data_IF_891117715769
#
_entry.id   IF_891117715769
#
_cell.length_a   1.000
_cell.length_b   1.000
_cell.length_c   1.000
_cell.angle_alpha   90.00
_cell.angle_beta   90.00
_cell.angle_gamma   90.00
#
_symmetry.space_group_name_H-M   'P 1'
#
loop_
_entity.id
_entity.type
_entity.pdbx_description
1 polymer ?
#
# COMPACT_ATOMS: atom_id res chain seq x y z
N UNK A 1 -3.20 -17.18 32.87
CA UNK A 1 -4.79 -17.92 31.97
C UNK A 1 -5.53 -17.50 32.48
N UNK A 2 -6.28 -16.24 31.89
CA UNK A 2 -7.51 -16.00 31.43
C UNK A 2 -8.75 -16.87 31.48
N UNK A 3 -9.16 -17.46 32.30
CA UNK A 3 -10.27 -18.43 31.71
C UNK A 3 -11.50 -18.39 31.26
N UNK A 4 -11.91 -16.77 31.93
CA UNK A 4 -13.15 -16.53 32.24
C UNK A 4 -13.57 -15.16 31.72
N UNK A 5 -14.84 -14.70 30.93
CA UNK A 5 -14.80 -13.79 30.88
C UNK A 5 -15.41 -12.73 32.08
N UNK A 6 -14.22 -11.22 32.35
CA UNK A 6 -14.50 -10.77 33.58
C UNK A 6 -13.65 -9.01 33.19
N UNK A 7 -13.34 -8.54 34.15
CA UNK A 7 -12.52 -7.36 34.30
C UNK A 7 -11.33 -7.77 34.41
N UNK A 8 -9.92 -7.63 34.16
CA UNK A 8 -8.70 -7.64 35.02
C UNK A 8 -7.63 -6.68 35.03
N UNK A 9 -7.41 -6.44 35.74
CA UNK A 9 -6.14 -5.24 36.11
C UNK A 9 -5.28 -5.85 35.50
N UNK A 10 -4.18 -5.66 34.89
CA UNK A 10 -2.99 -5.98 34.34
C UNK A 10 -2.24 -4.99 35.24
N UNK A 11 -1.23 -5.07 35.70
CA UNK A 11 0.13 -4.41 36.60
C UNK A 11 1.17 -4.82 35.68
N UNK A 12 1.68 -3.63 34.99
CA UNK A 12 3.47 -3.62 34.76
C UNK A 12 4.17 -3.14 35.73
N UNK A 13 5.24 -3.94 35.82
CA UNK A 13 6.12 -2.82 36.74
C UNK A 13 6.91 -3.35 36.32
N UNK A 14 8.04 -2.21 36.38
CA UNK A 14 9.45 -2.23 35.56
C UNK A 14 10.23 -2.44 37.09
N UNK A 15 11.89 -2.62 36.61
CA UNK A 15 12.89 -3.38 37.29
C UNK A 15 13.14 -1.88 38.05
N UNK A 16 12.77 -1.09 37.87
CA UNK A 16 12.94 -0.13 39.03
C UNK A 16 12.20 0.84 39.78
N UNK A 17 10.63 -0.29 39.49
CA UNK A 17 9.46 0.04 40.73
C UNK A 17 8.32 0.70 40.31
N UNK A 18 8.87 1.64 39.22
CA UNK A 18 7.79 2.28 38.70
C UNK A 18 6.48 1.35 37.95
N UNK A 19 5.22 1.28 38.01
CA UNK A 19 4.19 0.52 37.76
C UNK A 19 2.91 1.45 36.99
N UNK A 20 2.55 0.78 35.88
CA UNK A 20 1.20 0.97 34.91
C UNK A 20 0.29 0.04 35.53
N UNK A 21 -1.02 0.48 35.50
CA UNK A 21 -2.05 -0.58 35.66
C UNK A 21 -3.22 -0.02 34.75
N UNK A 22 -3.56 -1.02 34.09
CA UNK A 22 -4.19 -1.05 33.26
C UNK A 22 -5.91 -2.01 33.15
N UNK A 23 -6.79 -1.94 33.20
CA UNK A 23 -7.73 -2.82 33.25
C UNK A 23 -8.76 -3.03 31.93
N UNK A 24 -8.56 -4.39 31.76
CA UNK A 24 -8.86 -5.25 30.10
C UNK A 24 -10.43 -5.57 30.58
N UNK A 25 -11.49 -5.32 29.68
CA UNK A 25 -12.50 -6.26 29.98
C UNK A 25 -12.35 -7.47 28.79
N UNK A 26 -12.06 -8.67 29.36
CA UNK A 26 -11.84 -10.07 28.92
C UNK A 26 -13.35 -10.29 28.15
N UNK A 27 -13.90 -10.00 27.24
CA UNK A 27 -14.98 -10.85 27.07
C UNK A 27 -14.67 -12.47 25.70
N UNK A 28 -14.94 -13.21 26.26
CA UNK A 28 -14.46 -14.45 25.51
C UNK A 28 -14.86 -14.47 24.04
N UNK A 29 -14.40 -13.90 23.37
CA UNK A 29 -14.52 -14.35 21.88
C UNK A 29 -15.22 -15.93 21.82
N UNK A 30 -15.91 -16.14 21.79
CA UNK A 30 -15.67 -17.86 21.29
C UNK A 30 -15.07 -17.80 20.30
N UNK A 31 -14.46 -19.09 20.02
CA UNK A 31 -13.19 -18.71 19.24
C UNK A 31 -13.98 -19.55 17.94
N UNK A 32 -13.64 -18.81 17.36
CA UNK A 32 -14.89 -19.01 15.73
C UNK A 32 -15.28 -20.43 15.88
N UNK A 33 -16.61 -20.86 16.12
CA UNK A 33 -16.63 -22.03 16.19
C UNK A 33 -16.80 -22.76 14.06
N UNK A 34 -16.07 -23.36 14.19
CA UNK A 34 -15.97 -23.60 12.42
C UNK A 34 -16.83 -23.61 11.57
N UNK A 35 -17.80 -22.87 10.64
CA UNK A 35 -18.86 -22.34 10.19
C UNK A 35 -19.13 -24.00 10.00
N UNK A 36 -20.22 -24.12 10.52
CA UNK A 36 -20.92 -25.40 9.95
C UNK A 36 -21.03 -25.04 8.38
N UNK A 37 -21.38 -26.82 7.79
CA UNK A 37 -21.53 -27.17 6.74
C UNK A 37 -23.00 -25.94 5.81
N UNK A 38 -23.80 -25.86 6.63
CA UNK A 38 -24.74 -25.27 5.97
C UNK A 38 -24.38 -23.73 6.17
N UNK A 39 -23.82 -23.33 7.13
CA UNK A 39 -23.24 -21.85 7.33
C UNK A 39 -22.85 -21.41 5.57
N UNK A 40 -21.26 -22.15 5.53
CA UNK A 40 -20.82 -22.41 4.20
C UNK A 40 -22.28 -21.96 3.12
N UNK A 41 -23.10 -22.61 3.08
CA UNK A 41 -23.79 -23.04 1.56
C UNK A 41 -24.32 -21.42 1.40
N UNK A 42 -24.36 -20.70 0.44
CA UNK A 42 -24.67 -19.79 -0.46
C UNK A 42 -26.05 -20.13 -0.97
N UNK A 43 -27.13 -18.93 -0.95
CA UNK A 43 -27.98 -19.13 -2.20
C UNK A 43 -27.89 -19.30 -2.96
N UNK A 44 -28.99 -20.21 -3.77
CA UNK A 44 -28.39 -19.70 -5.65
C UNK A 44 -28.48 -18.77 -6.59
N UNK A 45 -28.74 -17.59 -6.01
CA UNK A 45 -28.13 -16.51 -6.49
C UNK A 45 -26.52 -16.17 -5.77
N UNK A 46 -26.08 -16.76 -5.19
CA UNK A 46 -24.73 -16.44 -4.31
C UNK A 46 -24.65 -15.28 -3.33
N UNK A 47 -25.94 -14.79 -3.40
CA UNK A 47 -26.42 -14.47 -1.71
C UNK A 47 -25.73 -14.84 -0.59
N UNK A 48 -25.24 -13.47 0.44
CA UNK A 48 -25.19 -14.16 1.71
C UNK A 48 -26.43 -13.34 2.56
N UNK A 49 -26.60 -14.46 3.84
CA UNK A 49 -27.75 -14.12 4.32
C UNK A 49 -27.23 -12.88 5.79
N UNK A 50 -27.88 -12.34 5.91
CA UNK A 50 -27.40 -11.33 6.95
C UNK A 50 -26.68 -12.28 7.94
N UNK A 51 -26.97 -13.33 8.59
CA UNK A 51 -26.19 -14.09 9.58
C UNK A 51 -25.43 -14.69 9.12
N UNK A 52 -24.78 -14.79 7.77
CA UNK A 52 -24.42 -15.20 6.99
C UNK A 52 -22.89 -14.02 7.04
N UNK A 53 -23.34 -13.10 7.28
CA UNK A 53 -22.59 -11.71 6.60
C UNK A 53 -21.88 -10.99 8.06
N UNK A 54 -22.96 -11.36 9.32
CA UNK A 54 -22.35 -11.28 10.54
C UNK A 54 -21.35 -12.53 10.70
N UNK A 55 -21.37 -12.97 10.29
CA UNK A 55 -20.43 -14.58 10.75
C UNK A 55 -19.18 -13.53 10.29
N UNK A 56 -19.36 -12.89 8.79
CA UNK A 56 -17.48 -12.68 8.39
C UNK A 56 -16.89 -11.91 8.82
N UNK A 57 -18.07 -11.08 9.04
CA UNK A 57 -17.86 -9.67 10.27
C UNK A 57 -17.00 -10.04 11.58
N UNK A 58 -17.40 -11.15 12.27
CA UNK A 58 -17.03 -11.60 13.44
C UNK A 58 -15.45 -12.25 12.93
N UNK A 59 -15.16 -13.37 12.35
CA UNK A 59 -14.41 -14.15 11.97
C UNK A 59 -13.39 -12.34 11.13
N UNK A 60 -13.45 -11.34 10.58
CA UNK A 60 -12.77 -10.61 10.64
C UNK A 60 -12.32 -9.99 11.44
N UNK A 61 -13.32 -9.42 12.65
CA UNK A 61 -12.86 -8.79 14.06
C UNK A 61 -11.85 -9.62 14.77
N UNK A 62 -12.45 -10.80 15.31
CA UNK A 62 -11.52 -11.79 15.34
C UNK A 62 -10.08 -11.89 14.98
N UNK A 63 -9.90 -12.21 13.40
CA UNK A 63 -8.64 -11.99 13.19
C UNK A 63 -7.82 -11.07 13.08
N UNK A 64 -8.48 -9.98 12.69
CA UNK A 64 -7.59 -8.79 13.17
C UNK A 64 -6.97 -8.89 14.45
N UNK A 65 -8.19 -9.01 15.43
CA UNK A 65 -7.43 -8.79 17.02
C UNK A 65 -6.36 -9.55 17.16
N UNK A 66 -6.75 -10.89 16.61
CA UNK A 66 -5.41 -11.98 17.07
C UNK A 66 -3.96 -11.75 16.08
N UNK A 67 -4.13 -11.47 15.11
CA UNK A 67 -3.09 -11.29 14.08
C UNK A 67 -2.21 -9.27 14.23
N UNK A 68 -3.08 -8.81 14.25
CA UNK A 68 -2.20 -7.06 14.05
C UNK A 68 -1.59 -6.94 15.64
N UNK A 69 -0.46 -6.27 15.65
CA UNK A 69 0.36 -6.20 16.25
C UNK A 69 -0.21 -4.88 17.32
N UNK A 70 -0.92 -4.12 16.89
CA UNK A 70 -1.49 -2.92 17.58
C UNK A 70 -2.51 -2.46 16.84
N UNK A 71 -3.63 -2.61 16.53
CA UNK A 71 -5.02 -2.35 15.90
C UNK A 71 -5.31 -1.33 16.31
N UNK A 72 -5.36 -0.43 17.74
CA UNK A 72 -5.55 1.27 18.11
C UNK A 72 -4.16 1.84 18.15
N UNK A 73 -3.51 2.12 17.48
CA UNK A 73 -2.38 2.62 17.25
C UNK A 73 -3.01 4.02 17.19
N UNK A 74 -3.81 4.30 15.96
CA UNK A 74 -4.68 5.81 15.46
C UNK A 74 -5.86 5.87 15.91
N UNK A 75 -6.64 4.80 16.50
CA UNK A 75 -8.26 4.90 16.71
C UNK A 75 -8.68 4.56 17.66
N UNK A 76 -9.74 5.03 18.22
CA UNK A 76 -10.18 4.99 19.45
C UNK A 76 -10.59 3.20 19.56
N UNK A 77 -10.62 2.35 20.55
CA UNK A 77 -10.84 0.76 20.41
C UNK A 77 -12.32 0.89 20.50
N UNK A 78 -13.15 1.84 21.34
CA UNK A 78 -14.20 1.68 21.86
C UNK A 78 -15.04 2.20 20.55
N UNK A 79 -14.80 3.04 20.03
CA UNK A 79 -15.02 4.05 18.49
C UNK A 79 -15.16 3.05 17.65
N UNK A 80 -14.16 1.95 17.57
CA UNK A 80 -14.00 1.24 16.40
C UNK A 80 -15.19 0.24 16.56
N UNK A 81 -15.01 -0.37 17.69
CA UNK A 81 -16.36 -1.50 17.93
C UNK A 81 -17.47 -1.07 18.18
N UNK A 82 -17.95 0.45 18.35
CA UNK A 82 -19.07 1.15 18.02
C UNK A 82 -19.52 1.14 16.60
N UNK A 83 -18.33 1.00 16.10
CA UNK A 83 -18.52 0.84 14.25
C UNK A 83 -19.00 -0.65 13.58
N UNK A 84 -18.49 -1.47 14.40
CA UNK A 84 -18.45 -2.68 14.46
C UNK A 84 -19.97 -3.20 14.15
N UNK A 85 -20.29 -3.22 15.48
CA UNK A 85 -21.74 -3.08 15.90
C UNK A 85 -22.68 -2.82 15.06
N UNK A 86 -22.70 -1.07 14.89
CA UNK A 86 -23.31 -0.71 13.91
C UNK A 86 -23.78 -1.24 12.74
N UNK A 87 -22.41 -1.38 11.92
CA UNK A 87 -22.35 -2.15 10.25
C UNK A 87 -23.37 -3.41 10.45
N UNK A 88 -23.07 -4.22 11.70
CA UNK A 88 -23.53 -5.50 11.77
C UNK A 88 -25.15 -5.49 12.25
N UNK A 89 -25.50 -4.43 12.48
CA UNK A 89 -27.05 -3.74 12.48
C UNK A 89 -27.49 -3.80 11.48
N UNK A 90 -27.19 -2.49 10.39
CA UNK A 90 -27.86 -1.90 8.82
C UNK A 90 -27.24 -3.28 8.48
N UNK A 91 -26.92 -4.26 7.95
CA UNK A 91 -26.85 -5.12 7.33
C UNK A 91 -28.34 -5.67 7.19
N UNK A 92 -28.46 -5.90 5.78
CA UNK A 92 -30.03 -6.15 5.57
C UNK A 92 -29.87 -7.61 5.30
N UNK A 93 -30.97 -8.28 5.04
CA UNK A 93 -31.73 -10.03 5.40
C UNK A 93 -30.72 -10.69 4.08
N UNK A 94 -30.16 -9.93 3.31
CA UNK A 94 -29.34 -10.76 2.27
C UNK A 94 -28.17 -9.64 1.75
N UNK A 95 -26.73 -9.84 1.39
CA UNK A 95 -26.33 -8.86 0.70
C UNK A 95 -25.12 -9.54 -0.36
N UNK A 96 -24.77 -9.06 -1.43
CA UNK A 96 -23.93 -9.52 -2.27
C UNK A 96 -22.26 -9.34 -1.40
N UNK A 97 -21.41 -10.18 -1.65
CA UNK A 97 -19.82 -10.24 -1.66
C UNK A 97 -19.56 -8.56 -2.11
N UNK A 98 -20.14 -8.03 -2.94
CA UNK A 98 -19.55 -6.49 -3.04
C UNK A 98 -19.85 -5.86 -2.37
N UNK A 99 -21.60 -5.64 -1.29
CA UNK A 99 -21.92 -5.30 -0.85
C UNK A 99 -21.52 -5.37 0.49
N UNK A 100 -21.19 -6.71 1.11
CA UNK A 100 -20.63 -6.98 1.78
C UNK A 100 -19.23 -5.82 2.40
N UNK A 101 -18.23 -6.17 1.34
CA UNK A 101 -16.98 -5.46 1.06
C UNK A 101 -17.83 -4.20 1.63
N UNK A 102 -18.31 -3.37 0.65
CA UNK A 102 -18.78 -1.74 1.12
C UNK A 102 -19.20 -1.45 2.84
N UNK A 103 -19.66 -2.38 3.52
CA UNK A 103 -19.78 -2.73 5.12
C UNK A 103 -18.56 -2.48 5.46
N UNK A 104 -17.56 -3.75 5.35
CA UNK A 104 -16.45 -3.95 6.29
C UNK A 104 -15.24 -3.84 5.68
N UNK A 105 -14.97 -2.65 4.36
CA UNK A 105 -13.75 -1.95 4.20
C UNK A 105 -13.57 -1.23 5.27
N UNK A 106 -14.41 -0.02 5.49
CA UNK A 106 -14.57 0.78 6.44
C UNK A 106 -13.96 1.02 7.51
N UNK A 107 -14.38 -0.85 8.02
CA UNK A 107 -13.31 -1.23 9.74
C UNK A 107 -12.17 -1.47 9.60
N UNK A 108 -11.78 -1.73 8.47
CA UNK A 108 -10.08 -2.40 8.19
C UNK A 108 -9.42 -1.01 8.01
N UNK A 109 -9.86 0.40 7.42
CA UNK A 109 -8.85 1.73 6.87
C UNK A 109 -9.26 1.80 8.11
N UNK A 110 -9.72 1.93 8.90
CA UNK A 110 -9.88 3.03 10.28
C UNK A 110 -8.59 2.55 10.76
N UNK A 111 -8.23 1.23 11.24
CA UNK A 111 -6.85 0.96 11.59
C UNK A 111 -5.50 1.85 10.73
N UNK A 112 -5.62 2.57 9.94
CA UNK A 112 -3.98 3.22 9.60
C UNK A 112 -3.23 2.79 9.45
N UNK A 113 -3.23 1.33 8.59
CA UNK A 113 -2.34 0.77 8.35
C UNK A 113 -1.97 0.37 6.76
N UNK A 114 -1.16 0.46 6.27
CA UNK A 114 -1.43 0.73 4.78
C UNK A 114 -1.10 -1.09 3.96
N UNK A 115 -0.79 -1.80 4.76
CA UNK A 115 -0.33 -2.96 4.94
C UNK A 115 -2.04 -4.03 5.04
N UNK A 116 -2.79 -3.56 6.01
CA UNK A 116 -4.05 -4.23 6.15
C UNK A 116 -4.90 -3.89 5.66
N UNK A 117 -5.60 -4.67 4.92
CA UNK A 117 -6.33 -4.19 4.30
C UNK A 117 -7.84 -5.24 3.66
N UNK A 118 -8.84 -4.80 3.54
CA UNK A 118 -9.79 -5.63 2.29
C UNK A 118 -9.64 -5.26 0.81
N UNK A 119 -9.71 -6.47 0.60
CA UNK A 119 -9.38 -6.42 -0.77
C UNK A 119 -10.94 -6.56 -1.69
N UNK A 120 -10.97 -5.10 -2.63
CA UNK A 120 -11.88 -5.25 -3.68
C UNK A 120 -12.35 -6.52 -4.56
N UNK A 121 -13.63 -7.48 -4.33
CA UNK A 121 -13.34 -7.97 -4.70
C UNK A 121 -13.85 -8.75 -6.66
N UNK A 122 -13.00 -8.29 -7.09
CA UNK A 122 -13.15 -7.93 -8.48
C UNK A 122 -14.09 -9.09 -9.87
N UNK A 123 -13.27 -10.44 -8.84
CA UNK A 123 -13.88 -11.75 -9.82
C UNK A 123 -15.40 -11.79 -9.96
N UNK A 124 -16.01 -11.32 -8.31
CA UNK A 124 -17.84 -10.99 -8.11
C UNK A 124 -17.91 -9.77 -8.85
N UNK A 125 -17.42 -8.94 -9.18
CA UNK A 125 -17.90 -7.21 -9.57
C UNK A 125 -17.82 -7.48 -11.03
N UNK A 126 -16.79 -7.58 -11.77
CA UNK A 126 -16.41 -7.49 -12.77
C UNK A 126 -16.82 -8.87 -13.63
N UNK A 127 -18.12 -8.84 -14.31
CA UNK A 127 -18.61 -9.83 -15.17
C UNK A 127 -18.58 -9.27 -16.74
N UNK A 128 -18.86 -10.20 -17.91
CA UNK A 128 -18.84 -10.07 -19.01
C UNK A 128 -19.90 -8.95 -19.42
N UNK A 129 -21.32 -8.74 -18.35
CA UNK A 129 -22.39 -8.15 -18.44
C UNK A 129 -22.07 -6.61 -17.37
N UNK A 130 -20.93 -6.87 -16.74
CA UNK A 130 -20.95 -5.16 -15.85
C UNK A 130 -20.97 -4.23 -16.75
N UNK A 131 -21.58 -3.08 -16.40
CA UNK A 131 -22.00 -1.78 -17.04
C UNK A 131 -20.97 -0.86 -16.57
N UNK A 132 -20.10 -0.37 -17.31
CA UNK A 132 -18.88 0.36 -16.83
C UNK A 132 -19.23 1.98 -17.12
N UNK A 133 -18.63 2.97 -16.40
CA UNK A 133 -18.31 4.15 -16.85
C UNK A 133 -17.02 4.38 -18.28
N UNK A 134 -17.49 4.92 -19.40
CA UNK A 134 -16.33 4.64 -20.37
C UNK A 134 -15.20 6.16 -20.11
N UNK A 135 -14.87 5.86 -19.53
CA UNK A 135 -14.33 6.99 -18.68
C UNK A 135 -12.69 6.46 -17.87
N UNK A 136 -11.32 6.53 -17.95
CA UNK A 136 -10.32 5.92 -17.52
C UNK A 136 -9.81 7.44 -16.75
N UNK A 137 -9.90 7.29 -15.07
CA UNK A 137 -9.44 8.50 -14.71
C UNK A 137 -7.81 8.36 -13.79
N UNK A 138 -7.07 8.95 -13.73
CA UNK A 138 -5.58 9.05 -12.88
C UNK A 138 -6.46 9.66 -11.60
N UNK A 139 -6.27 9.85 -10.70
CA UNK A 139 -6.37 10.61 -9.45
C UNK A 139 -4.89 11.04 -8.92
N UNK A 140 -4.94 12.70 -8.63
CA UNK A 140 -3.83 13.07 -8.18
C UNK A 140 -3.53 13.20 -7.39
N UNK A 141 -2.63 13.55 -6.26
CA UNK A 141 -2.73 13.96 -4.74
C UNK A 141 -3.13 15.08 -4.25
N UNK A 142 -3.44 16.10 -5.44
CA UNK A 142 -4.28 17.35 -4.69
C UNK A 142 -5.53 17.25 -5.07
N UNK A 143 -6.17 16.01 -5.53
CA UNK A 143 -7.89 15.80 -5.79
C UNK A 143 -8.52 16.01 -6.74
N UNK A 144 -7.51 15.93 -8.01
CA UNK A 144 -7.97 16.19 -9.65
C UNK A 144 -7.90 14.91 -9.96
N UNK A 145 -8.69 14.82 -11.09
CA UNK A 145 -9.26 13.92 -11.83
C UNK A 145 -8.46 13.91 -13.22
N UNK A 146 -7.73 12.96 -13.71
CA UNK A 146 -6.73 13.81 -15.07
C UNK A 146 -7.45 12.83 -16.06
N UNK A 147 -8.15 12.88 -17.27
CA UNK A 147 -8.49 12.08 -18.16
C UNK A 147 -7.07 11.17 -18.48
N UNK A 148 -7.26 9.67 -18.35
CA UNK A 148 -6.16 8.86 -18.73
C UNK A 148 -6.70 8.04 -20.26
N UNK A 149 -8.03 7.56 -20.43
CA UNK A 149 -8.71 7.53 -21.82
C UNK A 149 -10.35 7.43 -21.47
N UNK A 150 -10.76 8.35 -22.89
CA UNK A 150 -12.17 8.33 -22.86
C UNK A 150 -12.35 7.08 -24.12
N UNK A 151 -13.71 6.80 -24.20
CA UNK A 151 -14.48 5.99 -25.23
C UNK A 151 -14.41 6.68 -26.08
N UNK A 152 -14.39 6.41 -27.64
CA UNK A 152 -13.75 7.48 -28.79
C UNK A 152 -13.43 8.73 -28.69
N UNK A 153 -12.15 9.03 -27.61
CA UNK A 153 -12.06 10.29 -26.92
C UNK A 153 -12.68 11.33 -27.10
N UNK A 154 -13.99 11.14 -26.67
CA UNK A 154 -15.09 12.31 -26.60
C UNK A 154 -14.79 13.26 -25.30
N UNK A 155 -13.56 12.77 -24.74
CA UNK A 155 -12.86 13.58 -23.76
C UNK A 155 -11.17 13.26 -23.84
N UNK A 156 -10.31 14.33 -24.16
CA UNK A 156 -9.67 14.50 -24.63
C UNK A 156 -8.05 13.89 -23.24
N UNK A 157 -7.20 13.17 -23.73
CA UNK A 157 -6.14 12.97 -22.94
C UNK A 157 -5.88 14.32 -21.67
N UNK A 158 -5.39 14.03 -21.07
CA UNK A 158 -5.41 15.06 -19.80
C UNK A 158 -5.83 16.33 -19.40
N UNK A 159 -6.94 16.03 -19.91
CA UNK A 159 -8.10 16.86 -19.89
C UNK A 159 -8.33 16.48 -17.86
N UNK A 160 -9.06 18.15 -17.45
CA UNK A 160 -9.24 17.43 -16.28
C UNK A 160 -11.11 17.73 -15.66
N UNK A 161 -11.20 16.46 -15.03
CA UNK A 161 -12.74 16.43 -14.84
C UNK A 161 -13.03 16.86 -13.45
N UNK A 162 -14.05 17.79 -13.76
CA UNK A 162 -14.42 18.65 -12.40
C UNK A 162 -15.32 18.54 -11.43
N UNK A 163 -16.59 17.22 -12.52
CA UNK A 163 -17.87 16.93 -11.77
C UNK A 163 -18.06 15.64 -12.55
N UNK A 164 -18.66 14.58 -12.13
CA UNK A 164 -19.87 13.92 -12.52
C UNK A 164 -20.77 13.43 -11.96
N UNK A 165 -21.90 13.97 -12.52
CA UNK A 165 -23.24 13.75 -12.25
C UNK A 165 -23.76 14.90 -11.20
N UNK A 166 -22.47 16.22 -11.12
CA UNK A 166 -23.17 17.16 -10.08
C UNK A 166 -22.45 16.69 -9.02
N UNK A 167 -21.59 15.42 -8.96
CA UNK A 167 -20.53 15.79 -7.76
C UNK A 167 -18.96 16.12 -7.84
N UNK A 168 -18.39 16.66 -7.70
CA UNK A 168 -17.28 17.38 -7.52
C UNK A 168 -16.48 16.37 -7.54
N UNK A 169 -14.74 16.28 -8.43
CA UNK A 169 -13.86 15.48 -8.38
C UNK A 169 -13.11 15.33 -6.90
N UNK A 170 -13.37 16.61 -6.24
CA UNK A 170 -12.68 16.15 -4.48
C UNK A 170 -13.88 15.66 -3.49
N UNK A 171 -15.62 15.71 -3.85
CA UNK A 171 -15.95 14.87 -2.68
C UNK A 171 -16.10 13.66 -3.33
N UNK A 172 -15.91 13.21 -4.91
CA UNK A 172 -15.94 11.82 -5.26
C UNK A 172 -14.68 11.23 -4.59
N UNK A 173 -13.43 11.84 -4.70
CA UNK A 173 -12.29 11.37 -4.48
C UNK A 173 -12.36 10.84 -2.62
N UNK A 174 -12.54 12.03 -1.90
CA UNK A 174 -13.11 12.05 -0.48
C UNK A 174 -13.95 10.35 0.30
N UNK A 175 -14.85 10.50 -0.55
CA UNK A 175 -15.98 9.35 0.04
C UNK A 175 -15.10 7.87 -0.62
N UNK A 176 -14.50 7.92 -1.53
CA UNK A 176 -13.70 6.04 -1.70
C UNK A 176 -12.54 6.22 -0.21
N UNK A 177 -11.85 7.40 0.37
CA UNK A 177 -10.81 7.36 1.09
C UNK A 177 -11.81 6.10 2.39
N UNK A 178 -12.66 5.86 2.25
CA UNK A 178 -13.38 5.01 3.61
C UNK A 178 -13.02 3.08 2.71
N UNK A 179 -12.48 3.03 1.86
CA UNK A 179 -11.92 1.96 0.74
C UNK A 179 -10.59 1.84 0.53
N UNK A 180 -9.66 2.71 0.71
CA UNK A 180 -8.27 3.09 0.93
C UNK A 180 -7.45 2.87 1.95
N UNK A 181 -7.06 1.55 2.59
CA UNK A 181 -6.39 1.40 3.83
C UNK A 181 -4.65 2.50 3.58
N UNK A 182 -4.51 3.15 4.41
CA UNK A 182 -2.95 4.32 4.17
C UNK A 182 -2.63 4.77 5.96
N UNK A 183 -1.51 4.79 6.14
CA UNK A 183 -1.24 6.27 6.87
C UNK A 183 -1.48 7.25 6.63
N UNK A 184 -1.61 7.89 5.52
CA UNK A 184 -1.11 8.98 4.92
C UNK A 184 -2.45 9.18 3.45
N UNK A 185 -2.89 10.20 3.78
CA UNK A 185 -4.43 10.57 2.63
C UNK A 185 -3.73 11.05 0.92
N UNK A 186 -2.42 11.11 0.94
CA UNK A 186 -1.77 10.98 -0.61
C UNK A 186 -1.59 9.30 -0.96
N UNK A 187 -1.05 8.62 0.22
CA UNK A 187 -1.21 7.18 -0.19
C UNK A 187 -2.29 6.71 -0.43
N UNK A 188 -3.29 6.83 0.66
CA UNK A 188 -4.72 6.76 0.33
C UNK A 188 -5.08 6.97 -1.30
N UNK A 189 -4.81 8.24 -1.17
CA UNK A 189 -4.98 8.95 -3.01
C UNK A 189 -4.40 7.65 -4.08
N UNK A 190 -2.89 7.41 -3.64
CA UNK A 190 -2.39 6.19 -4.49
C UNK A 190 -2.98 5.21 -4.79
N UNK A 191 -3.63 4.41 -3.69
CA UNK A 191 -4.88 2.78 -3.94
C UNK A 191 -6.11 3.27 -4.49
N UNK A 192 -6.86 4.30 -4.37
CA UNK A 192 -8.03 4.72 -5.08
C UNK A 192 -7.57 5.33 -6.61
N UNK A 193 -6.52 5.25 -7.07
CA UNK A 193 -6.26 5.45 -8.23
C UNK A 193 -5.70 4.12 -8.56
N UNK A 194 -5.51 3.42 -8.36
CA UNK A 194 -5.27 2.06 -8.67
C UNK A 194 -6.98 1.18 -9.06
N UNK A 195 -7.37 1.86 -7.79
CA UNK A 195 -9.22 0.74 -7.76
C UNK A 195 -10.13 1.96 -8.41
N UNK A 196 -10.17 3.11 -8.90
CA UNK A 196 -11.14 4.23 -8.96
C UNK A 196 -11.95 3.92 -9.97
N UNK A 197 -11.97 2.71 -10.88
CA UNK A 197 -13.22 2.48 -11.38
C UNK A 197 -14.05 1.45 -10.92
N UNK A 198 -13.25 0.49 -10.48
CA UNK A 198 -14.39 -0.13 -9.40
C UNK A 198 -15.51 0.58 -8.20
N UNK A 199 -14.26 1.12 -7.38
CA UNK A 199 -15.13 2.22 -6.29
C UNK A 199 -15.91 2.84 -7.09
N UNK A 200 -15.77 3.74 -7.96
CA UNK A 200 -16.83 4.63 -8.63
C UNK A 200 -17.80 3.94 -9.16
N UNK A 201 -18.19 2.73 -9.87
CA UNK A 201 -18.81 2.17 -10.23
C UNK A 201 -19.56 1.46 -9.00
N UNK A 202 -19.28 0.95 -7.66
CA UNK A 202 -19.32 0.37 -6.93
C UNK A 202 -20.86 1.43 -6.17
N UNK A 203 -19.91 3.02 -6.52
CA UNK A 203 -20.51 3.59 -5.65
C UNK A 203 -22.10 4.62 -6.27
N UNK A 204 -21.55 4.63 -7.20
CA UNK A 204 -22.25 5.83 -8.37
C UNK A 204 -22.57 5.61 -9.77
N UNK A 205 -22.88 3.89 -9.58
CA UNK A 205 -22.66 3.31 -10.86
C UNK A 205 -24.37 4.00 -11.69
N UNK A 206 -24.78 4.34 -12.76
CA UNK A 206 -25.83 5.29 -13.24
C UNK A 206 -26.26 5.07 -14.48
N UNK A 207 -27.62 5.37 -14.90
CA UNK A 207 -27.89 5.11 -16.54
C UNK A 207 -27.40 5.85 -17.83
N UNK A 208 -26.66 6.81 -16.88
CA UNK A 208 -25.57 8.21 -17.81
C UNK A 208 -24.97 8.90 -16.96
N UNK A 209 -23.97 9.24 -17.44
CA UNK A 209 -22.86 10.36 -16.80
C UNK A 209 -22.84 11.36 -17.39
N UNK A 210 -23.32 12.74 -16.51
CA UNK A 210 -23.21 14.42 -17.13
C UNK A 210 -21.59 14.26 -16.52
N UNK A 211 -20.65 14.46 -17.38
CA UNK A 211 -19.36 14.82 -16.92
C UNK A 211 -19.14 16.56 -17.56
N UNK A 212 -18.63 17.29 -16.35
CA UNK A 212 -18.04 18.43 -16.74
C UNK A 212 -16.85 18.12 -16.70
N UNK A 213 -15.77 18.70 -17.59
CA UNK A 213 -14.32 18.77 -17.65
C UNK A 213 -13.74 20.08 -18.07
N UNK A 214 -12.48 20.29 -18.07
CA UNK A 214 -11.59 21.84 -18.67
C UNK A 214 -10.45 21.03 -19.33
N UNK A 215 -10.10 21.66 -20.74
CA UNK A 215 -8.75 21.41 -21.33
C UNK A 215 -7.74 21.80 -20.21
N UNK A 216 -6.60 21.03 -20.23
CA UNK A 216 -4.99 21.41 -20.20
C UNK A 216 -4.91 23.20 -20.54
N UNK A 217 -4.78 23.68 -19.37
CA UNK A 217 -4.32 25.07 -19.57
C UNK A 217 -5.58 26.22 -19.95
N UNK A 218 -7.15 25.60 -20.02
CA UNK A 218 -7.96 26.36 -20.33
C UNK A 218 -8.54 26.30 -19.04
N UNK A 219 -9.79 27.69 -18.85
CA UNK A 219 -10.57 27.99 -17.85
C UNK A 219 -11.83 28.30 -18.26
N UNK A 220 -12.27 27.66 -19.85
CA UNK A 220 -13.74 27.04 -20.25
C UNK A 220 -13.96 25.96 -20.07
N UNK A 221 -15.25 25.58 -18.83
CA UNK A 221 -15.95 24.09 -18.59
C UNK A 221 -16.54 24.21 -20.23
N UNK A 222 -16.52 22.47 -20.40
CA UNK A 222 -16.93 22.04 -21.48
C UNK A 222 -17.71 20.64 -20.81
N UNK A 223 -19.19 20.23 -21.36
CA UNK A 223 -19.46 18.81 -21.05
C UNK A 223 -19.97 18.27 -21.95
N UNK A 224 -20.02 16.75 -21.63
CA UNK A 224 -20.36 15.55 -22.50
C UNK A 224 -21.33 14.56 -21.28
N UNK A 225 -22.68 14.13 -21.91
CA UNK A 225 -22.95 12.90 -21.30
C UNK A 225 -22.38 11.87 -22.06
N UNK A 226 -22.04 10.77 -21.21
CA UNK A 226 -21.30 9.24 -21.20
C UNK A 226 -22.55 8.27 -20.98
N UNK A 227 -22.61 7.31 -21.65
CA UNK A 227 -23.59 6.17 -21.76
C UNK A 227 -22.49 5.18 -21.20
N UNK A 228 -23.31 4.57 -19.88
CA UNK A 228 -22.48 3.64 -19.54
C UNK A 228 -22.47 2.25 -20.28
N UNK A 229 -21.55 1.28 -20.36
CA UNK A 229 -21.38 0.51 -21.59
C UNK A 229 -20.63 -0.61 -21.19
N UNK A 230 -21.01 -2.10 -21.69
CA UNK A 230 -20.32 -3.18 -21.33
C UNK A 230 -18.91 -3.11 -21.90
N UNK A 231 -17.84 -4.41 -20.80
CA UNK A 231 -16.55 -4.27 -21.14
C UNK A 231 -15.86 -4.64 -22.75
N UNK A 232 -16.96 -5.55 -23.14
CA UNK A 232 -16.66 -5.99 -24.74
C UNK A 232 -16.88 -4.97 -25.53
N UNK A 233 -18.07 -3.79 -25.71
CA UNK A 233 -18.30 -2.76 -26.00
C UNK A 233 -16.49 -1.65 -25.92
N UNK A 234 -16.96 -1.68 -24.81
CA UNK A 234 -15.52 -0.66 -24.30
C UNK A 234 -14.13 -0.66 -25.01
N UNK A 235 -13.61 -1.83 -24.90
CA UNK A 235 -12.00 -2.21 -25.40
C UNK A 235 -11.80 -1.72 -26.46
N UNK A 236 -12.51 -2.06 -28.11
CA UNK A 236 -12.60 -1.81 -28.86
C UNK A 236 -11.97 -0.34 -29.37
N UNK A 237 -13.49 0.39 -28.75
CA UNK A 237 -13.14 2.00 -28.41
C UNK A 237 -12.60 2.77 -27.84
N UNK A 238 -12.26 2.00 -27.21
CA UNK A 238 -10.80 2.89 -26.34
C UNK A 238 -9.47 3.30 -26.69
N UNK A 239 -8.78 4.01 -26.70
CA UNK A 239 -7.35 4.76 -27.19
C UNK A 239 -6.59 3.33 -27.26
N UNK A 240 -5.86 3.00 -28.15
CA UNK A 240 -4.68 1.76 -28.65
C UNK A 240 -3.76 2.57 -27.60
N UNK A 241 -3.55 1.39 -26.42
CA UNK A 241 -2.36 1.55 -25.68
C UNK A 241 -1.02 1.11 -26.53
N UNK A 242 -0.13 1.81 -27.00
CA UNK A 242 0.90 1.68 -27.29
C UNK A 242 1.20 -0.04 -26.97
N UNK A 243 1.65 -0.91 -27.68
CA UNK A 243 2.55 -2.04 -26.79
C UNK A 243 3.32 -1.45 -25.89
N UNK A 244 3.20 -1.80 -24.51
CA UNK A 244 3.88 -1.90 -23.50
C UNK A 244 4.84 -2.80 -23.30
N UNK A 245 6.06 -2.49 -23.38
CA UNK A 245 7.38 -3.49 -23.45
C UNK A 245 6.86 -4.14 -22.24
N UNK A 246 6.84 -5.65 -21.84
CA UNK A 246 7.12 -6.22 -20.57
C UNK A 246 8.16 -5.29 -19.26
N UNK A 247 6.59 -4.97 -18.40
CA UNK A 247 7.65 -4.13 -17.26
C UNK A 247 8.46 -5.46 -16.66
N UNK A 248 10.13 -4.99 -16.69
CA UNK A 248 10.81 -6.03 -15.61
C UNK A 248 10.55 -5.53 -14.37
N UNK A 249 11.46 -6.68 -13.39
CA UNK A 249 11.36 -5.80 -11.94
C UNK A 249 12.79 -4.76 -11.63
N UNK A 250 13.78 -4.76 -12.59
CA UNK A 250 14.62 -3.34 -12.84
C UNK A 250 15.20 -3.99 -14.30
N UNK A 251 15.89 -2.60 -14.57
CA UNK A 251 16.41 -2.24 -16.28
C UNK A 251 16.99 -1.22 -15.68
N UNK A 252 17.88 -1.06 -16.54
CA UNK A 252 19.26 0.64 -16.73
C UNK A 252 19.54 0.32 -17.78
N UNK A 253 19.42 1.82 -17.93
CA UNK A 253 19.87 2.53 -19.50
C UNK A 253 21.05 3.19 -19.02
N UNK A 254 22.31 3.70 -20.06
CA UNK A 254 23.34 4.48 -19.86
C UNK A 254 23.12 5.48 -20.62
N UNK A 255 24.12 6.46 -21.13
CA UNK A 255 24.35 8.01 -21.25
C UNK A 255 25.64 8.18 -21.28
N UNK A 256 26.30 7.62 -22.41
CA UNK A 256 27.84 7.53 -21.87
C UNK A 256 28.46 8.66 -22.18
N UNK A 257 27.53 9.77 -22.92
CA UNK A 257 28.35 11.34 -23.30
C UNK A 257 28.08 12.15 -21.85
N UNK A 258 27.01 12.01 -21.33
CA UNK A 258 26.71 12.73 -19.98
C UNK A 258 27.19 11.99 -18.87
N UNK A 259 27.67 10.72 -18.68
CA UNK A 259 28.21 10.06 -17.68
C UNK A 259 27.14 9.91 -16.86
N UNK A 260 25.83 9.19 -17.15
CA UNK A 260 25.02 9.30 -16.16
C UNK A 260 24.25 7.53 -16.83
N UNK A 261 23.62 6.84 -15.72
CA UNK A 261 23.26 6.09 -15.96
C UNK A 261 21.28 5.94 -15.02
N UNK A 262 20.65 5.46 -15.83
CA UNK A 262 19.25 5.58 -15.09
C UNK A 262 18.36 3.84 -14.86
N UNK A 263 18.67 3.60 -13.77
CA UNK A 263 18.09 2.55 -12.80
C UNK A 263 16.15 2.66 -12.86
N UNK A 264 15.25 1.90 -13.92
CA UNK A 264 14.32 1.99 -13.37
C UNK A 264 14.22 0.33 -11.98
N UNK A 265 13.25 0.63 -11.19
CA UNK A 265 14.07 -0.60 -9.76
C UNK A 265 11.82 -0.22 -10.08
N UNK A 266 11.19 -1.58 -10.48
CA UNK A 266 9.99 -1.83 -10.30
C UNK A 266 9.74 -2.48 -8.97
N UNK A 267 10.29 -3.20 -8.43
CA UNK A 267 9.67 -4.60 -7.73
C UNK A 267 11.28 -4.98 -6.44
N UNK A 268 11.04 -5.19 -5.13
CA UNK A 268 12.07 -5.70 -4.45
C UNK A 268 11.72 -7.29 -4.60
N UNK A 269 11.77 -7.97 -5.65
CA UNK A 269 11.18 -9.27 -5.59
C UNK A 269 12.30 -10.19 -5.02
N UNK A 270 13.37 -10.75 -6.25
CA UNK A 270 14.24 -11.30 -5.66
C UNK A 270 15.85 -11.33 -5.19
N UNK A 271 16.43 -11.41 -3.95
CA UNK A 271 17.53 -10.88 -3.72
C UNK A 271 18.86 -11.48 -4.63
N UNK A 272 18.48 -12.62 -4.89
CA UNK A 272 19.84 -13.49 -5.96
C UNK A 272 19.46 -12.71 -7.62
N UNK A 273 18.59 -12.95 -7.74
CA UNK A 273 18.47 -11.98 -9.22
C UNK A 273 18.91 -10.62 -9.06
N UNK A 274 18.61 -10.29 -7.77
CA UNK A 274 18.98 -8.79 -7.64
C UNK A 274 20.77 -8.60 -7.70
N UNK A 275 21.37 -9.13 -6.94
CA UNK A 275 22.82 -9.78 -7.02
C UNK A 275 23.04 -9.44 -8.50
N UNK A 276 23.33 -10.53 -9.20
CA UNK A 276 23.45 -10.87 -10.20
C UNK A 276 23.23 -9.63 -11.64
N UNK A 277 22.15 -8.98 -11.35
CA UNK A 277 21.76 -7.51 -12.28
C UNK A 277 22.67 -6.80 -11.69
N UNK A 278 22.56 -6.32 -10.14
CA UNK A 278 23.73 -5.62 -9.85
C UNK A 278 25.42 -5.55 -10.44
N UNK A 279 25.79 -6.98 -10.12
CA UNK A 279 26.95 -7.18 -10.38
C UNK A 279 27.40 -6.69 -12.21
N UNK A 280 26.50 -7.09 -12.82
CA UNK A 280 26.19 -6.57 -14.10
C UNK A 280 26.01 -5.29 -14.52
N UNK A 281 25.42 -4.26 -13.86
CA UNK A 281 24.68 -3.09 -13.91
C UNK A 281 26.20 -2.52 -13.15
N UNK A 282 27.18 -2.78 -12.05
CA UNK A 282 28.09 -1.75 -11.84
C UNK A 282 29.51 -1.86 -12.18
N UNK A 283 29.59 -3.66 -12.85
CA UNK A 283 30.77 -3.67 -13.37
C UNK A 283 30.84 -2.49 -15.16
N UNK A 284 29.52 -2.90 -15.51
CA UNK A 284 29.51 -1.63 -16.75
C UNK A 284 28.89 -0.52 -16.65
N UNK A 285 28.71 0.08 -15.50
CA UNK A 285 29.36 1.53 -14.50
C UNK A 285 30.68 1.91 -14.47
N UNK A 286 31.54 0.94 -14.31
CA UNK A 286 32.57 1.21 -14.23
C UNK A 286 33.69 1.07 -15.70
N UNK A 287 33.57 0.29 -16.30
CA UNK A 287 33.57 0.17 -17.52
C UNK A 287 33.55 1.54 -18.45
N UNK A 288 32.27 1.57 -18.66
CA UNK A 288 31.96 3.05 -18.80
C UNK A 288 32.39 4.20 -18.12
N UNK A 289 33.26 4.19 -17.33
CA UNK A 289 33.18 5.32 -16.54
C UNK A 289 32.00 6.34 -16.11
N UNK A 290 31.00 5.52 -15.92
CA UNK A 290 30.20 6.69 -15.37
C UNK A 290 29.94 7.26 -14.13
N UNK A 291 29.60 8.24 -13.60
CA UNK A 291 29.99 9.20 -12.21
C UNK A 291 28.19 9.54 -11.59
N UNK A 292 27.40 9.13 -12.72
CA UNK A 292 26.09 9.11 -11.85
C UNK A 292 25.10 8.67 -12.15
N UNK A 293 24.51 8.29 -11.29
CA UNK A 293 23.24 6.96 -10.99
C UNK A 293 22.14 7.29 -10.64
N UNK A 294 21.02 7.49 -11.21
CA UNK A 294 19.72 7.66 -10.89
C UNK A 294 19.07 6.37 -10.57
N UNK A 295 18.39 6.37 -9.48
CA UNK A 295 17.53 4.94 -8.89
C UNK A 295 16.33 5.19 -9.12
N UNK A 296 15.13 5.03 -9.87
CA UNK A 296 14.31 5.07 -9.77
C UNK A 296 13.17 4.50 -9.30
N UNK A 297 12.30 4.70 -8.39
CA UNK A 297 11.82 4.26 -6.86
C UNK A 297 10.23 4.69 -7.22
N UNK A 298 10.06 5.72 -8.18
CA UNK A 298 8.59 6.43 -7.82
C UNK A 298 7.63 5.10 -8.24
N UNK A 299 7.40 4.32 -8.85
CA UNK A 299 6.46 3.43 -9.24
C UNK A 299 7.37 2.07 -8.18
N UNK A 300 7.47 1.49 -7.42
CA UNK A 300 8.05 0.74 -6.78
C UNK A 300 7.34 0.54 -5.26
N UNK A 301 6.25 -0.59 -5.10
CA UNK A 301 5.16 -1.05 -3.81
C UNK A 301 6.40 -1.40 -2.87
N UNK A 302 7.41 -1.92 -3.21
CA UNK A 302 8.30 -3.04 -2.22
C UNK A 302 8.70 -3.94 -2.57
N UNK A 303 8.40 -5.33 -1.37
CA UNK A 303 8.88 -6.26 -1.56
C UNK A 303 9.57 -7.04 -0.58
N UNK A 304 10.27 -7.79 -0.53
CA UNK A 304 11.79 -8.57 0.11
C UNK A 304 12.58 -7.39 0.03
N UNK A 305 12.82 -6.53 1.78
CA UNK A 305 14.03 -5.73 2.61
C UNK A 305 15.56 -6.14 2.06
N UNK A 306 15.77 -7.11 1.70
CA UNK A 306 16.95 -7.82 1.50
C UNK A 306 17.09 -7.48 0.30
N UNK A 307 16.67 -7.09 -1.31
CA UNK A 307 17.16 -6.86 -2.26
C UNK A 307 18.21 -5.55 -1.99
N UNK A 308 17.58 -4.89 -1.04
CA UNK A 308 17.92 -3.07 -0.49
C UNK A 308 19.37 -3.65 -0.27
N UNK A 309 19.28 -4.07 0.80
CA UNK A 309 20.99 -4.50 0.90
C UNK A 309 22.04 -4.95 0.28
N UNK A 310 21.38 -5.51 -0.70
CA UNK A 310 22.24 -6.47 -1.84
C UNK A 310 22.45 -4.89 -2.54
N UNK A 311 21.53 -4.04 -2.88
CA UNK A 311 21.75 -2.75 -3.84
C UNK A 311 22.74 -1.49 -2.86
N UNK A 312 22.45 -1.71 -1.69
CA UNK A 312 23.26 -0.48 -0.66
C UNK A 312 24.84 -0.90 -0.56
N UNK A 313 25.45 -2.14 -0.37
CA UNK A 313 26.81 -2.79 -0.59
C UNK A 313 27.18 -2.16 -1.39
N UNK A 314 27.10 -1.71 -2.73
CA UNK A 314 27.23 -1.54 -3.62
C UNK A 314 27.74 0.49 -3.70
N UNK A 315 26.93 0.94 -3.13
CA UNK A 315 26.51 2.30 -3.25
C UNK A 315 26.51 3.22 -1.31
N UNK A 316 26.77 2.40 -0.61
CA UNK A 316 26.90 2.89 1.02
C UNK A 316 28.16 3.51 1.25
N UNK A 317 28.78 4.34 1.56
CA UNK A 317 29.72 5.47 2.24
C UNK A 317 30.32 4.41 3.29
N UNK A 318 29.23 4.17 4.17
CA UNK A 318 29.81 3.26 5.74
C UNK A 318 28.64 2.03 5.70
N UNK A 319 28.81 1.57 6.93
CA UNK A 319 28.01 0.45 7.02
C UNK A 319 26.97 0.38 7.22
N UNK A 320 25.68 0.24 6.96
CA UNK A 320 24.08 0.39 6.82
C UNK A 320 23.35 -0.82 7.64
N UNK A 321 22.39 -0.36 7.99
CA UNK A 321 21.33 -1.14 8.08
C UNK A 321 19.60 -0.64 8.14
N UNK A 322 18.47 -0.65 7.32
CA UNK A 322 17.61 -0.42 6.98
C UNK A 322 16.29 -0.36 8.46
N UNK A 323 16.60 -1.67 9.47
CA UNK A 323 15.16 -1.81 10.38
C UNK A 323 16.14 -1.61 11.49
N UNK A 324 15.95 -0.73 12.75
CA UNK A 324 16.31 -0.57 14.31
C UNK A 324 15.37 -1.42 14.80
N UNK A 325 13.96 -1.37 14.90
CA UNK A 325 13.08 -2.71 16.02
C UNK A 325 12.43 -2.81 14.78
N UNK A 326 11.74 -3.84 15.41
CA UNK A 326 10.71 -4.66 15.39
C UNK A 326 9.96 -5.62 16.44
N UNK A 327 8.48 -5.09 15.90
CA UNK A 327 7.83 -5.94 17.26
C UNK A 327 7.12 -7.04 16.64
N UNK A 328 7.34 -8.21 16.68
CA UNK A 328 6.75 -9.71 16.27
C UNK A 328 5.53 -9.92 17.05
N UNK A 329 4.05 -10.00 16.80
CA UNK A 329 3.17 -10.85 17.64
C UNK A 329 2.69 -12.25 16.67
N UNK A 330 2.57 -13.07 17.53
CA UNK A 330 2.56 -14.46 17.05
C UNK A 330 1.71 -15.29 17.87
N UNK A 331 0.31 -15.23 17.60
CA UNK A 331 -0.50 -16.48 17.91
C UNK A 331 -0.80 -17.51 17.44
N UNK A 332 -1.86 -18.32 18.00
CA UNK A 332 -2.11 -19.70 17.30
C UNK A 332 -2.86 -19.63 15.59
N UNK A 333 -3.89 -18.51 15.79
CA UNK A 333 -3.80 -18.00 14.25
C UNK A 333 -2.98 -17.39 13.40
N UNK A 334 -1.82 -16.57 13.72
CA UNK A 334 -0.24 -16.26 12.89
C UNK A 334 -0.12 -17.38 12.60
N UNK A 335 0.21 -19.06 13.49
CA UNK A 335 0.96 -19.79 12.84
C UNK A 335 -0.21 -20.28 11.84
N UNK A 336 -1.24 -20.48 12.14
CA UNK A 336 -2.45 -21.62 11.48
C UNK A 336 -2.26 -20.85 10.13
N UNK A 337 -2.43 -19.59 9.99
CA UNK A 337 -2.58 -19.05 8.63
C UNK A 337 -1.40 -18.80 7.56
N UNK A 338 0.10 -19.01 8.61
CA UNK A 338 1.13 -19.12 7.75
C UNK A 338 1.85 -20.06 7.03
N UNK A 339 1.28 -21.23 8.05
CA UNK A 339 1.98 -22.79 8.22
C UNK A 339 2.98 -22.85 8.79
N UNK A 340 3.74 -21.79 9.58
CA UNK A 340 4.67 -21.46 10.28
C UNK A 340 5.03 -22.49 11.37
N UNK A 341 4.69 -23.51 11.67
CA UNK A 341 4.65 -24.66 13.48
C UNK A 341 5.99 -24.26 13.84
N UNK A 342 6.79 -23.78 13.63
CA UNK A 342 8.06 -23.29 14.43
C UNK A 342 8.17 -22.09 15.14
N UNK A 343 7.20 -21.20 14.64
CA UNK A 343 6.74 -19.97 15.77
C UNK A 343 6.39 -20.30 16.85
N UNK A 344 6.90 -19.68 18.16
CA UNK A 344 6.61 -19.78 19.39
C UNK A 344 5.09 -18.41 19.23
N UNK A 345 3.82 -18.82 20.02
CA UNK A 345 3.16 -17.71 20.78
C UNK A 345 3.86 -16.66 21.41
N UNK A 346 3.06 -15.48 21.21
CA UNK A 346 3.81 -14.39 21.97
C UNK A 346 4.09 -13.40 21.42
N UNK A 347 5.02 -12.28 21.81
CA UNK A 347 5.32 -11.16 22.02
C UNK A 347 6.64 -11.08 21.44
N UNK A 348 7.45 -10.47 20.84
CA UNK A 348 8.94 -10.71 20.34
C UNK A 348 9.21 -8.94 19.83
N UNK A 349 9.49 -7.68 20.75
CA UNK A 349 10.67 -7.08 20.20
C UNK A 349 12.19 -7.24 20.25
N UNK A 350 12.45 -6.80 18.79
CA UNK A 350 13.80 -7.10 18.47
C UNK A 350 14.22 -5.47 18.67
N UNK A 351 15.46 -5.25 19.20
CA UNK A 351 16.11 -3.86 19.19
C UNK A 351 17.20 -3.94 18.90
N UNK A 352 17.72 -3.56 17.94
CA UNK A 352 19.36 -3.87 17.27
C UNK A 352 19.32 -2.54 16.90
N UNK A 353 19.07 -1.26 17.45
CA UNK A 353 19.72 -0.37 17.16
C UNK A 353 21.25 0.18 17.97
N UNK A 354 21.23 -0.29 18.83
CA UNK A 354 22.48 -0.23 19.81
C UNK A 354 23.31 -1.56 19.46
N UNK A 355 23.22 -2.41 18.54
CA UNK A 355 23.82 -3.62 18.39
C UNK A 355 24.56 -3.37 17.13
N UNK A 356 26.02 -4.10 17.16
CA UNK A 356 26.65 -3.73 15.70
C UNK A 356 26.66 -4.21 14.42
N UNK A 357 25.64 -5.27 14.71
CA UNK A 357 25.09 -5.71 13.22
C UNK A 357 24.67 -4.90 11.99
N UNK A 358 25.44 -4.44 11.97
CA UNK A 358 25.44 -3.34 10.49
C UNK A 358 26.18 -3.98 9.42
N UNK A 359 25.51 -3.61 8.29
CA UNK A 359 26.20 -4.70 6.97
C UNK A 359 27.61 -3.85 6.53
N UNK A 360 28.40 -4.20 5.99
CA UNK A 360 29.31 -3.50 5.55
C UNK A 360 29.08 -3.25 4.01
N UNK A 361 29.55 -1.92 3.76
CA UNK A 361 29.55 -1.95 1.64
C UNK A 361 31.02 -2.55 1.07
N UNK A 362 30.61 -3.03 -0.09
CA UNK A 362 31.93 -3.70 -1.01
C UNK A 362 32.81 -2.66 -0.53
N UNK A 363 34.44 -3.18 -0.57
CA UNK A 363 35.12 -2.49 -0.96
C UNK A 363 35.53 -1.49 -2.39
N UNK A 364 36.49 -1.13 -3.01
CA UNK A 364 36.81 -0.25 -3.98
C UNK A 364 37.23 -1.70 -4.86
N UNK A 365 38.07 -2.55 -4.32
CA UNK A 365 38.15 -3.87 -5.15
C UNK A 365 37.28 -4.49 -5.28
N UNK A 366 36.22 -5.03 -4.53
CA UNK A 366 34.92 -5.94 -4.78
C UNK A 366 33.88 -4.93 -5.82
N UNK A 367 34.18 -3.58 -5.99
CA UNK A 367 33.18 -3.15 -6.75
C UNK A 367 32.73 -2.13 -6.40
N UNK A 368 32.90 -1.26 -5.31
CA UNK A 368 31.87 -0.21 -4.85
C UNK A 368 32.20 1.06 -5.97
N UNK A 369 30.64 1.37 -5.69
CA UNK A 369 30.50 2.53 -6.77
C UNK A 369 30.84 4.21 -6.41
N UNK A 370 31.65 4.48 -6.47
CA UNK A 370 32.60 5.87 -6.41
C UNK A 370 31.60 7.04 -6.81
N UNK A 371 30.25 7.25 -7.63
CA UNK A 371 29.70 7.96 -8.26
C UNK A 371 28.93 8.87 -7.47
N UNK A 372 28.37 9.50 -8.12
CA UNK A 372 27.22 10.36 -7.44
C UNK A 372 26.00 9.44 -7.42
N UNK A 373 24.71 9.48 -6.45
CA UNK A 373 23.99 8.16 -6.50
C UNK A 373 22.97 9.39 -6.11
N UNK A 374 21.50 9.12 -7.33
CA UNK A 374 20.50 10.11 -6.62
C UNK A 374 19.44 9.29 -7.03
N UNK A 375 18.25 9.12 -5.89
CA UNK A 375 17.16 8.62 -5.49
C UNK A 375 15.91 9.18 -5.95
N UNK A 376 15.00 8.77 -6.66
CA UNK A 376 13.53 9.31 -6.99
C UNK A 376 12.66 8.32 -6.52
N UNK A 377 11.92 9.16 -5.53
CA UNK A 377 10.90 8.75 -4.97
C UNK A 377 9.56 9.47 -5.41
N UNK A 378 8.16 8.48 -4.97
CA UNK A 378 7.06 9.38 -5.17
C UNK A 378 6.25 8.60 -3.78
N UNK A 379 4.80 9.09 -3.77
CA UNK A 379 3.86 8.84 -2.81
C UNK A 379 3.51 7.16 -3.25
N UNK A 380 3.81 6.72 -4.28
CA UNK A 380 3.90 5.14 -4.64
C UNK A 380 5.11 4.20 -4.20
N UNK A 381 5.91 4.66 -3.82
CA UNK A 381 7.42 4.56 -2.84
C UNK A 381 7.23 3.66 -1.60
N UNK A 382 6.78 2.68 -1.52
CA UNK A 382 5.90 2.12 -0.27
C UNK A 382 7.01 0.79 0.47
N UNK A 383 6.31 0.18 1.62
CA UNK A 383 7.34 -0.79 1.74
C UNK A 383 8.42 -1.01 2.16
N UNK A 384 8.97 -1.86 1.52
CA UNK A 384 10.45 -1.98 1.43
C UNK A 384 10.98 -1.48 0.94
N UNK A 385 10.62 -0.44 -0.30
CA UNK A 385 11.21 0.64 -1.31
C UNK A 385 10.53 1.75 -0.24
N UNK A 386 10.41 2.22 0.88
CA UNK A 386 9.67 3.22 1.35
C UNK A 386 11.11 2.76 2.26
N UNK A 387 11.06 1.74 3.32
CA UNK A 387 12.49 1.57 4.02
C UNK A 387 14.07 1.65 3.18
N UNK A 388 14.20 1.35 2.21
CA UNK A 388 15.40 1.51 0.92
C UNK A 388 15.20 3.47 1.40
N UNK A 389 14.59 4.03 0.86
CA UNK A 389 14.28 5.75 0.96
C UNK A 389 14.74 6.26 1.81
N UNK A 390 14.30 5.28 3.04
CA UNK A 390 14.64 5.92 4.42
C UNK A 390 16.18 5.56 4.83
N UNK A 391 16.56 4.58 4.62
CA UNK A 391 18.09 4.02 5.17
C UNK A 391 19.30 4.71 3.93
N UNK A 392 18.36 4.99 2.53
CA UNK A 392 19.46 5.68 1.59
C UNK A 392 20.08 7.04 2.29
N UNK A 393 18.57 7.99 2.64
CA UNK A 393 18.43 8.96 3.33
C UNK A 393 19.70 9.35 4.68
N UNK A 394 19.05 8.04 5.47
CA UNK A 394 19.60 7.44 6.66
C UNK A 394 21.58 7.70 7.14
N UNK A 395 21.95 7.00 5.66
CA UNK A 395 23.07 6.69 5.37
C UNK A 395 24.03 7.57 4.57
N UNK A 396 23.25 8.86 4.00
CA UNK A 396 24.21 9.65 3.28
C UNK A 396 24.76 9.15 2.24
N UNK A 397 24.17 8.01 1.47
CA UNK A 397 23.67 7.50 0.02
C UNK A 397 24.06 8.44 -1.14
N UNK A 398 23.40 9.34 -0.54
CA UNK A 398 22.96 10.61 -2.24
C UNK A 398 21.92 11.19 -2.02
N UNK A 399 21.27 11.57 -3.29
CA UNK A 399 20.22 13.10 -2.90
C UNK A 399 19.23 12.26 -3.32
N UNK A 400 17.96 12.55 -2.70
CA UNK A 400 16.38 12.17 -2.88
C UNK A 400 15.92 13.17 -3.38
N UNK A 401 15.36 12.71 -3.98
CA UNK A 401 14.24 13.77 -5.20
C UNK A 401 12.97 13.60 -5.25
N UNK A 402 11.73 14.30 -5.27
CA UNK A 402 10.58 13.93 -5.73
C UNK A 402 9.38 14.42 -4.55
N UNK A 403 8.90 13.38 -4.23
CA UNK A 403 7.59 13.66 -2.93
C UNK A 403 8.32 12.41 -2.36
N UNK A 404 7.33 12.97 -0.69
CA UNK A 404 7.35 11.64 0.36
C UNK A 404 6.81 10.45 0.03
N UNK A 405 7.91 9.66 0.38
CA UNK A 405 7.57 8.28 0.07
C UNK A 405 6.32 7.82 1.27
N UNK A 406 5.42 6.97 0.69
CA UNK A 406 4.32 6.35 1.20
C UNK A 406 4.73 5.41 1.98
N UNK A 407 6.01 4.82 1.84
CA UNK A 407 6.05 4.20 3.19
C UNK A 407 6.60 5.16 4.35
N UNK A 408 6.10 4.55 5.71
CA UNK A 408 6.41 5.19 6.70
C UNK A 408 7.63 4.92 7.39
N UNK A 409 8.49 5.99 8.79
CA UNK A 409 9.73 5.59 9.03
C UNK A 409 9.26 4.65 10.00
N UNK A 410 7.86 4.48 10.39
CA UNK A 410 7.91 3.64 11.76
C UNK A 410 6.25 3.01 10.83
N UNK A 411 6.21 1.71 10.57
CA UNK A 411 4.87 1.21 10.13
C UNK A 411 5.03 -0.53 10.15
N UNK A 412 3.91 -0.76 10.06
CA UNK A 412 3.21 -2.16 9.95
C UNK A 412 3.93 -3.04 8.97
N UNK A 413 3.59 -4.42 9.27
CA UNK A 413 4.15 -5.27 7.69
C UNK A 413 4.15 -6.33 8.11
N UNK A 414 5.12 -7.33 6.48
CA UNK A 414 4.88 -8.73 7.00
C UNK A 414 3.03 -9.41 6.87
N UNK A 415 2.95 -9.32 5.81
CA UNK A 415 1.36 -9.43 5.41
C UNK A 415 1.05 -11.16 5.64
N UNK A 416 -0.11 -11.62 6.39
CA UNK A 416 -0.57 -12.44 6.33
C UNK A 416 -1.63 -12.70 5.50
N UNK A 417 -2.21 -13.05 4.92
CA UNK A 417 -3.61 -13.43 3.47
C UNK A 417 -4.47 -13.96 4.32
N UNK A 418 -5.63 -13.71 4.40
CA UNK A 418 -6.99 -14.00 5.22
C UNK A 418 -7.94 -14.23 4.56
N UNK A 419 -8.81 -15.18 4.29
CA UNK A 419 -10.20 -15.59 3.53
C UNK A 419 -11.26 -15.40 4.15
N UNK A 420 -12.65 -14.83 4.41
CA UNK A 420 -13.56 -14.42 5.00
C UNK A 420 -14.05 -15.92 4.54
N UNK A 421 -14.82 -16.46 5.98
CA UNK A 421 -14.70 -17.95 6.13
C UNK A 421 -16.38 -18.47 4.68
N UNK A 422 -17.33 -17.08 4.65
CA UNK A 422 -18.46 -17.49 4.17
C UNK A 422 -18.50 -16.76 3.05
N UNK A 423 -18.22 -15.83 2.42
CA UNK A 423 -18.20 -14.58 1.37
C UNK A 423 -16.74 -15.19 0.37
N UNK A 424 -15.65 -15.05 1.15
CA UNK A 424 -14.16 -15.26 0.66
C UNK A 424 -13.39 -14.34 0.16
N UNK A 425 -14.20 -12.81 0.77
CA UNK A 425 -13.26 -11.65 0.71
C UNK A 425 -11.64 -12.04 1.21
N UNK A 426 -11.31 -11.23 0.30
CA UNK A 426 -9.89 -11.44 0.85
C UNK A 426 -9.06 -10.30 1.24
N UNK A 427 -8.35 -10.45 2.85
CA UNK A 427 -7.77 -9.26 3.71
C UNK A 427 -6.28 -9.32 3.59
N UNK A 428 -5.38 -8.64 3.56
CA UNK A 428 -4.24 -8.84 4.03
C UNK A 428 -4.02 -8.24 5.28
N UNK A 429 -3.26 -8.77 6.64
CA UNK A 429 -3.41 -8.56 8.31
C UNK A 429 -1.78 -8.19 8.02
N UNK A 430 -1.22 -7.43 8.84
CA UNK A 430 0.22 -7.02 9.22
C UNK A 430 0.36 -7.69 10.60
N UNK A 431 1.42 -8.63 11.16
CA UNK A 431 2.14 -9.29 12.17
C UNK A 431 3.13 -8.75 12.52
N UNK A 432 3.85 -7.73 11.96
CA UNK A 432 4.67 -7.19 12.60
C UNK A 432 4.52 -5.46 12.67
N UNK A 433 5.09 -4.88 13.72
CA UNK A 433 5.59 -3.17 13.25
C UNK A 433 7.19 -3.23 13.62
N UNK A 434 7.35 -2.49 12.64
CA UNK A 434 8.69 -1.75 12.23
C UNK A 434 9.02 -0.53 12.31
N UNK A 435 10.37 -0.25 13.14
CA UNK A 435 11.00 1.21 13.42
C UNK A 435 12.13 0.96 12.51
N UNK A 436 12.11 1.93 11.37
CA UNK A 436 13.08 1.72 10.47
C UNK A 436 14.67 2.41 11.10
N UNK A 437 15.62 2.33 11.14
CA UNK A 437 16.90 2.75 11.63
C UNK A 437 16.96 4.20 11.86
N UNK A 438 17.09 4.88 13.32
CA UNK A 438 17.18 6.02 13.47
C UNK A 438 15.25 7.16 13.49
N UNK A 439 14.26 5.85 13.52
CA UNK A 439 13.18 6.60 13.27
C UNK A 439 12.71 7.07 15.03
N UNK A 440 12.24 8.35 14.59
CA UNK A 440 11.36 8.55 16.00
C UNK A 440 9.71 8.28 15.92
N UNK A 441 9.54 7.57 16.65
CA UNK A 441 8.13 7.70 17.05
C UNK A 441 7.32 8.23 17.01
N UNK A 442 7.77 9.73 17.92
CA UNK A 442 6.99 10.71 17.82
C UNK A 442 6.69 11.63 16.29
N UNK A 443 7.45 11.38 15.54
CA UNK A 443 7.54 11.97 14.35
C UNK A 443 7.43 10.56 12.89
N UNK A 444 6.04 10.09 13.07
CA UNK A 444 5.79 9.32 11.97
C UNK A 444 5.72 10.09 10.60
N UNK A 445 6.70 9.61 9.53
CA UNK A 445 6.26 10.06 8.29
C UNK A 445 7.47 9.66 7.32
N UNK A 446 6.63 9.51 6.06
CA UNK A 446 7.75 8.76 5.24
C UNK A 446 9.51 9.62 5.29
N UNK A 447 9.69 9.18 3.52
CA UNK A 447 10.96 9.88 3.33
C UNK A 447 10.93 11.46 2.73
N UNK A 448 11.49 12.28 3.64
CA UNK A 448 11.01 13.93 2.69
C UNK A 448 12.55 13.79 1.72
N UNK A 449 11.72 14.27 0.97
CA UNK A 449 13.06 14.40 -0.36
C UNK A 449 13.89 15.42 -0.02
N UNK A 450 14.70 15.61 -0.64
CA UNK A 450 16.11 17.17 -0.53
C UNK A 450 15.70 17.92 -1.33
N UNK A 451 14.91 17.66 -2.39
CA UNK A 451 14.80 18.28 -3.29
C UNK A 451 12.79 17.96 -3.75
N UNK A 452 12.18 18.52 -3.13
CA UNK A 452 10.67 18.53 -3.17
C UNK A 452 10.05 18.52 -4.31
N UNK A 453 9.82 18.06 -5.73
CA UNK A 453 8.81 18.14 -7.10
C UNK A 453 8.13 17.46 -6.95
N UNK A 454 7.11 17.48 -8.34
CA UNK A 454 5.77 16.63 -8.57
C UNK A 454 6.76 15.41 -8.93
N UNK A 455 5.99 14.02 -8.60
CA UNK A 455 6.91 12.69 -9.45
C UNK A 455 7.58 13.02 -10.87
N UNK A 456 6.40 13.88 -11.40
CA UNK A 456 6.82 13.79 -13.63
C UNK A 456 8.40 14.76 -13.28
N UNK A 457 8.23 16.01 -12.90
CA UNK A 457 9.11 16.35 -12.78
C UNK A 457 10.53 15.93 -12.10
N UNK A 458 11.06 14.72 -11.32
CA UNK A 458 11.94 14.27 -10.54
C UNK A 458 13.11 13.93 -11.67
N UNK A 459 12.79 12.94 -12.69
CA UNK A 459 14.22 12.69 -13.28
C UNK A 459 14.20 13.79 -14.01
N UNK A 460 13.56 14.95 -14.65
CA UNK A 460 14.14 15.91 -15.14
C UNK A 460 15.30 17.29 -13.91
N UNK A 461 14.40 17.17 -12.78
CA UNK A 461 15.15 17.37 -11.56
C UNK A 461 16.89 17.02 -11.46
N UNK A 462 17.09 15.59 -11.38
CA UNK A 462 18.20 15.10 -11.19
C UNK A 462 18.77 15.13 -12.32
N UNK A 463 18.34 15.32 -13.76
CA UNK A 463 19.71 16.00 -14.49
C UNK A 463 19.84 17.46 -14.64
N UNK A 464 19.49 18.07 -13.81
CA UNK A 464 19.44 19.36 -13.41
C UNK A 464 20.66 19.73 -12.60
N UNK A 465 20.49 19.08 -11.91
CA UNK A 465 21.68 18.62 -10.47
C UNK A 465 23.12 18.25 -10.81
N UNK A 466 22.87 17.28 -12.10
CA UNK A 466 24.34 16.49 -12.56
C UNK A 466 25.27 17.64 -13.10
N UNK A 467 24.18 18.06 -13.99
CA UNK A 467 25.06 19.77 -15.29
C UNK A 467 25.37 20.37 -14.03
N UNK A 468 25.54 20.41 -13.12
CA UNK A 468 25.94 21.85 -12.53
C UNK A 468 27.44 20.67 -11.80
#
# INVERSE_FOLDING_TARGET
NVAKEGCYDFVVVTHQGDSAMTRIKWVSANPLEEPSRDMLKRSAGGLLSKKQAQFDIDALVYTLSEVHPDMFSVCRQSEWFKSVNRVKQQLPDSVTTVELFKYAAPLVTKLGDGHTMLRFPFNDYFTSSTIRLPLFLNVKSDYTLRVRGCIDNLIPQDAEVLSINGKESRELIESMMDYASGERDFFRIERINSDFSALFEMMYAADKYDVVYRMKDSKKKLEVTLHPTTWAELLPRMPKKKEQARVLDYSFKVDEKKKVAVMDFRSFNNPQRTKMFADSMFVTLREKGIKNLIIDLRNNGGGNSMVGDVLFRYISPKPFKQMGKALVRVTPTTIRLTGRTQMVPGWSFYNDESKGNFIPPLTKEEGHYEGSVYLLISHHTFSSAGSFAWAFKEFGMGTVIGEESGGMNVSFGDIIYYKLPVSGLSCTISFKRFWQYGADEKEIHGTLPDYAVPQEGALAKAFQLIKK
#
